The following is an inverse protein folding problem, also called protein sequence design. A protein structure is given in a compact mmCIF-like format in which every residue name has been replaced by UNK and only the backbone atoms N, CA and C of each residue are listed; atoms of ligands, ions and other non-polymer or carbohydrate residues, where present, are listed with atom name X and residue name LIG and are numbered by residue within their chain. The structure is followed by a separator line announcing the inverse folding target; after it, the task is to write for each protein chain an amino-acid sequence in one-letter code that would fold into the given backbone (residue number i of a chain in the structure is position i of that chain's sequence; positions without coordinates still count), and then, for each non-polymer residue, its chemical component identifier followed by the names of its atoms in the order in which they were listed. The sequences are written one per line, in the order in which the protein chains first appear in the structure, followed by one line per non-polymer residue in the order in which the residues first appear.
data_IF_649857593159
#
_entry.id   IF_649857593159
#
_cell.length_a   1.000
_cell.length_b   1.000
_cell.length_c   1.000
_cell.angle_alpha   90.00
_cell.angle_beta   90.00
_cell.angle_gamma   90.00
#
_symmetry.space_group_name_H-M   'P 1'
#
loop_
_entity.id
_entity.type
_entity.pdbx_description
1 polymer ?
#
# COMPACT_ATOMS: atom_id res chain seq x y z
N UNK A 1 -14.57 19.92 1.12
CA UNK A 1 -14.74 19.22 -0.18
C UNK A 1 -14.22 17.40 0.32
N UNK A 2 -15.68 17.03 -0.26
CA UNK A 2 -15.50 15.31 -0.25
C UNK A 2 -15.03 15.12 -1.39
N UNK A 3 -14.06 14.58 -0.90
CA UNK A 3 -12.98 13.79 -2.44
C UNK A 3 -14.09 12.67 -2.94
N UNK A 4 -14.06 12.26 -3.78
CA UNK A 4 -14.74 10.38 -4.63
C UNK A 4 -13.21 9.66 -4.37
N UNK A 5 -13.84 8.50 -4.20
CA UNK A 5 -13.02 7.48 -3.86
C UNK A 5 -12.76 6.89 -5.41
N UNK A 6 -12.10 5.82 -5.52
CA UNK A 6 -11.87 5.23 -6.56
C UNK A 6 -12.74 4.50 -6.71
N UNK A 7 -13.74 3.80 -5.56
CA UNK A 7 -14.72 2.60 -5.73
C UNK A 7 -16.04 3.48 -6.38
N UNK A 8 -15.96 4.78 -5.90
CA UNK A 8 -17.34 5.91 -6.12
C UNK A 8 -17.09 5.94 -7.89
N UNK A 9 -15.99 6.39 -8.35
CA UNK A 9 -16.05 6.51 -9.98
C UNK A 9 -16.08 5.02 -10.69
N UNK A 10 -15.75 3.60 -10.31
CA UNK A 10 -15.95 2.54 -10.54
C UNK A 10 -17.33 2.25 -10.55
N UNK A 11 -17.84 2.41 -9.37
CA UNK A 11 -19.72 1.67 -9.17
C UNK A 11 -20.29 2.73 -10.29
N UNK A 12 -20.03 4.31 -10.41
CA UNK A 12 -21.16 4.82 -11.20
C UNK A 12 -20.71 4.54 -12.83
N UNK A 13 -19.22 4.00 -13.08
CA UNK A 13 -18.69 3.35 -14.39
C UNK A 13 -19.91 1.80 -14.55
N UNK A 14 -20.12 1.48 -13.45
CA UNK A 14 -20.94 0.03 -13.66
C UNK A 14 -22.12 0.20 -14.02
N UNK A 15 -22.50 1.70 -13.13
CA UNK A 15 -24.28 1.86 -13.91
C UNK A 15 -24.37 2.63 -14.92
N UNK A 16 -23.60 3.19 -15.90
CA UNK A 16 -23.41 3.81 -16.82
C UNK A 16 -23.63 3.00 -17.88
N UNK A 17 -22.88 1.17 -17.99
CA UNK A 17 -23.14 0.55 -18.70
C UNK A 17 -23.89 -0.12 -18.41
N UNK A 18 -24.89 -0.39 -17.65
CA UNK A 18 -26.00 -1.18 -17.57
C UNK A 18 -24.91 -2.66 -16.58
N UNK A 19 -24.32 -2.21 -15.94
CA UNK A 19 -23.32 -3.76 -15.65
C UNK A 19 -24.14 -3.69 -13.99
N UNK A 20 -25.00 -2.74 -13.24
CA UNK A 20 -25.62 -3.01 -12.11
C UNK A 20 -26.39 -2.19 -12.18
N UNK A 21 -27.68 -2.53 -11.54
CA UNK A 21 -28.86 -1.55 -11.35
C UNK A 21 -27.67 -0.40 -10.12
N UNK A 22 -28.59 1.45 -10.12
CA UNK A 22 -28.51 2.07 -9.26
C UNK A 22 -28.69 1.79 -7.66
N UNK A 23 -29.85 0.55 -7.36
CA UNK A 23 -30.17 0.21 -5.94
C UNK A 23 -28.56 -0.52 -5.66
N UNK A 24 -28.00 -1.15 -6.10
CA UNK A 24 -26.62 -1.73 -6.01
C UNK A 24 -25.37 -0.92 -5.92
N UNK A 25 -25.26 0.63 -6.55
CA UNK A 25 -24.64 1.41 -6.09
C UNK A 25 -24.98 1.98 -5.10
N UNK A 26 -25.92 2.17 -4.76
CA UNK A 26 -26.44 2.94 -3.28
C UNK A 26 -25.99 1.86 -2.51
N UNK A 27 -26.19 0.27 -2.31
CA UNK A 27 -25.61 -0.07 -1.59
C UNK A 27 -24.76 -1.40 -2.29
N UNK A 28 -23.44 -1.16 -2.18
CA UNK A 28 -22.84 -2.27 -2.41
C UNK A 28 -23.24 -4.09 -1.94
N UNK A 29 -23.47 -4.11 -0.98
CA UNK A 29 -23.93 -4.99 -0.30
C UNK A 29 -24.53 -6.45 -1.59
N UNK A 30 -25.19 -5.59 -2.26
CA UNK A 30 -26.51 -6.15 -3.25
C UNK A 30 -25.31 -6.88 -3.85
N UNK A 31 -24.51 -6.76 -4.34
CA UNK A 31 -23.90 -6.89 -5.65
C UNK A 31 -22.64 -7.57 -4.53
N UNK A 32 -22.12 -8.00 -3.77
CA UNK A 32 -21.31 -8.75 -3.00
C UNK A 32 -19.65 -7.95 -2.79
N UNK A 33 -19.64 -6.61 -3.28
CA UNK A 33 -18.16 -5.92 -3.83
C UNK A 33 -17.32 -6.40 -2.63
N UNK A 34 -16.62 -6.73 -2.93
CA UNK A 34 -15.38 -7.09 -2.20
C UNK A 34 -13.88 -6.17 -2.98
N UNK A 35 -13.03 -5.34 -1.83
CA UNK A 35 -11.54 -5.32 -2.30
C UNK A 35 -10.43 -6.12 -1.68
N UNK A 36 -9.68 -6.45 -3.24
CA UNK A 36 -8.24 -7.09 -2.29
C UNK A 36 -7.01 -6.40 -1.41
N UNK A 37 -7.64 -4.99 -1.63
CA UNK A 37 -6.62 -4.13 -0.63
C UNK A 37 -7.39 -2.78 -0.71
N UNK A 38 -7.13 -2.48 0.50
CA UNK A 38 -7.97 -1.07 0.79
C UNK A 38 -7.29 0.01 0.94
N UNK A 39 -6.69 0.70 -0.13
CA UNK A 39 -5.13 2.12 -0.37
C UNK A 39 -5.50 3.37 0.33
N UNK A 40 -4.82 3.95 1.11
CA UNK A 40 -4.80 5.37 1.77
C UNK A 40 -5.67 6.30 1.02
N UNK A 41 -5.88 7.61 1.35
CA UNK A 41 -5.90 8.76 0.46
C UNK A 41 -4.56 8.94 0.02
N UNK A 42 -4.45 8.81 -1.37
CA UNK A 42 -3.10 9.35 -2.00
C UNK A 42 -2.54 8.04 -2.49
N UNK A 43 -2.80 6.85 -2.34
CA UNK A 43 -2.19 6.04 -2.46
C UNK A 43 -2.60 5.85 -3.87
N UNK A 44 -1.59 5.14 -5.14
CA UNK A 44 -1.72 4.48 -6.09
C UNK A 44 -1.66 2.54 -6.21
N UNK A 45 -2.36 2.64 -7.29
CA UNK A 45 -2.24 0.90 -7.38
C UNK A 45 -1.78 0.47 -8.40
N UNK A 46 -1.56 -0.08 -8.79
CA UNK A 46 -1.08 -0.90 -10.35
C UNK A 46 -1.87 -1.62 -10.89
N UNK A 47 -2.58 -2.88 -10.00
CA UNK A 47 -2.96 -3.63 -10.02
C UNK A 47 -3.76 -4.11 -9.04
N UNK A 48 -4.88 -3.15 -8.45
CA UNK A 48 -6.11 -3.51 -7.64
C UNK A 48 -6.64 -4.67 -7.75
N UNK A 49 -7.91 -5.51 -6.69
CA UNK A 49 -8.47 -6.43 -7.16
C UNK A 49 -9.71 -6.69 -6.63
N UNK A 50 -10.66 -6.44 -7.56
CA UNK A 50 -12.54 -6.40 -6.67
C UNK A 50 -13.05 -7.79 -7.52
N UNK A 51 -13.72 -7.96 -6.21
CA UNK A 51 -14.75 -9.39 -6.70
C UNK A 51 -15.99 -8.70 -6.38
N UNK A 52 -17.19 -8.77 -7.21
CA UNK A 52 -18.75 -8.49 -7.33
C UNK A 52 -19.02 -9.15 -8.38
N UNK A 53 -20.44 -9.27 -8.51
CA UNK A 53 -21.61 -9.58 -9.36
C UNK A 53 -22.02 -8.76 -10.00
N UNK A 54 -22.00 -8.93 -11.60
CA UNK A 54 -22.27 -8.04 -12.13
C UNK A 54 -23.11 -9.27 -13.32
N UNK A 55 -24.14 -7.71 -14.30
CA UNK A 55 -24.77 -8.42 -15.70
C UNK A 55 -23.39 -8.93 -16.23
N UNK A 56 -24.26 -10.03 -17.48
CA UNK A 56 -23.00 -10.58 -18.26
C UNK A 56 -23.12 -9.88 -19.46
N UNK A 57 -22.29 -8.97 -19.91
CA UNK A 57 -22.28 -8.09 -21.07
C UNK A 57 -20.88 -8.20 -21.67
N UNK A 58 -20.94 -8.42 -22.63
CA UNK A 58 -19.86 -8.48 -23.88
C UNK A 58 -18.87 -7.71 -23.60
N UNK A 59 -17.75 -6.95 -23.94
CA UNK A 59 -16.37 -6.50 -23.74
C UNK A 59 -16.57 -5.21 -22.61
N UNK A 60 -16.82 -5.79 -21.52
CA UNK A 60 -17.30 -4.87 -20.08
C UNK A 60 -15.85 -4.30 -19.96
N UNK A 61 -15.03 -4.71 -20.30
CA UNK A 61 -13.45 -3.88 -20.10
C UNK A 61 -13.62 -2.67 -20.77
N UNK A 62 -14.25 -2.77 -21.89
CA UNK A 62 -13.76 -1.40 -22.89
C UNK A 62 -14.85 -0.35 -22.83
N UNK A 63 -16.55 -1.08 -22.66
CA UNK A 63 -17.66 -0.21 -22.00
C UNK A 63 -17.10 0.64 -20.96
N UNK A 64 -16.73 -0.18 -19.51
CA UNK A 64 -16.59 0.59 -18.37
C UNK A 64 -15.55 1.67 -18.49
N UNK A 65 -14.02 1.43 -19.44
CA UNK A 65 -12.81 2.49 -19.06
C UNK A 65 -13.40 3.65 -20.38
N UNK A 66 -14.39 3.63 -21.26
CA UNK A 66 -15.34 4.76 -21.77
C UNK A 66 -15.49 6.13 -20.63
N UNK A 67 -16.03 5.28 -19.13
CA UNK A 67 -16.84 6.28 -18.47
C UNK A 67 -15.74 6.31 -17.72
N UNK A 68 -14.79 5.72 -17.48
CA UNK A 68 -13.48 6.02 -16.57
C UNK A 68 -12.38 6.89 -16.82
N UNK A 69 -12.47 8.05 -15.65
CA UNK A 69 -11.47 9.01 -15.79
C UNK A 69 -9.82 8.47 -16.04
N UNK A 70 -9.22 9.24 -17.33
CA UNK A 70 -8.27 8.47 -17.76
C UNK A 70 -6.82 7.97 -16.68
N UNK A 71 -6.65 8.46 -15.54
CA UNK A 71 -5.81 8.03 -14.01
C UNK A 71 -6.54 6.76 -13.67
N UNK A 72 -8.10 6.13 -14.31
CA UNK A 72 -8.76 4.71 -13.48
C UNK A 72 -8.74 4.03 -14.81
N UNK A 73 -8.18 2.88 -14.72
CA UNK A 73 -8.09 1.94 -15.95
C UNK A 73 -8.78 0.21 -15.30
N UNK A 74 -9.73 0.03 -15.85
CA UNK A 74 -9.87 -1.50 -15.48
C UNK A 74 -9.44 -2.41 -17.02
N UNK A 75 -8.04 -2.92 -16.17
CA UNK A 75 -6.82 -4.15 -16.53
C UNK A 75 -8.22 -4.83 -18.07
N UNK A 76 -8.93 -5.82 -16.77
CA UNK A 76 -9.78 -6.84 -17.52
C UNK A 76 -10.34 -7.32 -16.56
N UNK A 77 -11.42 -8.36 -16.98
CA UNK A 77 -12.43 -9.16 -15.94
C UNK A 77 -12.39 -10.93 -15.79
N UNK A 78 -12.93 -11.31 -15.23
CA UNK A 78 -12.79 -12.70 -15.30
C UNK A 78 -13.82 -13.58 -14.67
N UNK A 79 -14.47 -14.26 -14.62
CA UNK A 79 -15.64 -14.57 -14.20
C UNK A 79 -15.28 -15.92 -13.70
N UNK A 80 -15.76 -15.95 -11.96
CA UNK A 80 -15.72 -16.80 -10.74
C UNK A 80 -16.34 -17.44 -10.57
N UNK A 81 -16.09 -18.71 -9.70
CA UNK A 81 -16.73 -19.09 -8.55
C UNK A 81 -18.01 -18.17 -7.56
N UNK A 82 -19.13 -18.03 -7.56
CA UNK A 82 -20.23 -17.01 -6.67
C UNK A 82 -19.21 -17.18 -5.21
N UNK A 83 -18.73 -18.19 -5.23
CA UNK A 83 -18.07 -18.22 -3.44
C UNK A 83 -16.53 -17.19 -3.17
N UNK A 84 -16.02 -16.66 -4.57
CA UNK A 84 -15.10 -16.13 -4.70
C UNK A 84 -15.10 -14.91 -3.89
N UNK A 85 -13.86 -14.63 -3.16
CA UNK A 85 -13.83 -13.19 -2.60
C UNK A 85 -12.68 -12.88 -2.27
N UNK A 86 -11.89 -11.57 -3.35
CA UNK A 86 -11.09 -11.49 -3.67
C UNK A 86 -10.24 -10.77 -2.22
N UNK A 87 -11.07 -10.02 -1.06
CA UNK A 87 -10.17 -10.02 0.55
C UNK A 87 -9.59 -11.19 1.16
N UNK A 88 -10.56 -12.72 0.57
CA UNK A 88 -10.27 -13.23 1.99
C UNK A 88 -9.11 -14.29 1.18
N UNK A 89 -9.84 -14.48 -0.20
CA UNK A 89 -8.80 -15.55 -1.43
C UNK A 89 -7.63 -14.64 -1.76
N UNK A 90 -7.16 -13.82 -1.08
CA UNK A 90 -5.36 -12.93 -1.30
C UNK A 90 -5.13 -13.48 0.21
N UNK A 91 -3.85 -14.24 -0.53
CA UNK A 91 -2.56 -14.62 0.63
C UNK A 91 -0.99 -13.45 0.99
N UNK A 92 -1.39 -12.37 -0.14
CA UNK A 92 -0.46 -11.51 -0.06
C UNK A 92 -0.15 -10.55 -0.55
N UNK A 93 0.30 -9.57 0.02
CA UNK A 93 0.33 -8.12 -1.06
C UNK A 93 1.63 -7.79 -1.52
N UNK A 94 1.61 -7.20 -2.41
CA UNK A 94 3.26 -6.59 -2.18
C UNK A 94 2.61 -4.88 -2.86
N UNK A 95 3.72 -4.25 -2.14
CA UNK A 95 3.53 -2.73 -2.54
C UNK A 95 5.30 -1.99 -2.23
N UNK A 96 5.12 -1.25 -3.47
CA UNK A 96 6.45 -0.35 -3.52
C UNK A 96 5.83 0.63 -3.06
N UNK A 97 7.33 1.50 -2.41
CA UNK A 97 7.41 2.70 -1.90
C UNK A 97 8.31 3.62 -2.38
N UNK A 98 8.25 4.85 -3.47
CA UNK A 98 9.32 5.02 -4.47
C UNK A 98 9.42 6.41 -3.71
N UNK A 99 10.60 6.58 -3.31
CA UNK A 99 11.08 7.80 -2.42
C UNK A 99 12.61 8.22 -3.12
N UNK A 100 12.63 9.69 -2.86
CA UNK A 100 13.97 10.67 -3.05
C UNK A 100 14.80 10.01 -1.89
N UNK A 101 16.50 9.82 -2.52
CA UNK A 101 17.38 9.10 -1.54
C UNK A 101 17.60 10.25 -0.45
N UNK A 102 17.51 11.60 -0.30
CA UNK A 102 17.86 12.27 0.27
C UNK A 102 16.86 12.14 1.51
N UNK A 103 15.87 11.50 1.52
CA UNK A 103 14.91 11.37 2.68
C UNK A 103 16.31 10.09 3.68
N UNK A 104 16.79 9.52 3.32
CA UNK A 104 18.15 9.28 4.19
C UNK A 104 18.94 10.04 4.63
N UNK A 105 19.40 10.79 4.46
CA UNK A 105 20.98 11.97 4.21
C UNK A 105 20.63 12.41 5.90
N UNK A 106 22.07 11.94 6.92
CA UNK A 106 21.70 12.06 7.82
C UNK A 106 21.31 13.38 8.71
N UNK A 107 21.10 13.93 9.68
CA UNK A 107 20.88 14.86 10.58
C UNK A 107 22.08 16.03 10.19
N UNK A 108 23.16 15.66 9.86
CA UNK A 108 24.42 16.14 10.30
C UNK A 108 24.53 16.95 9.19
N UNK A 109 24.26 16.44 8.02
CA UNK A 109 24.03 16.90 6.14
C UNK A 109 23.24 18.00 6.29
N UNK A 110 23.73 18.86 5.00
CA UNK A 110 22.08 19.62 4.45
C UNK A 110 21.66 18.57 3.70
N UNK A 111 20.24 18.41 4.07
CA UNK A 111 19.61 17.65 3.18
C UNK A 111 18.97 18.68 1.71
N UNK A 112 19.30 18.15 0.32
CA UNK A 112 19.35 18.57 -0.90
C UNK A 112 18.93 17.67 -1.56
N UNK A 113 18.16 18.19 -2.59
CA UNK A 113 18.47 17.37 -4.50
C UNK A 113 19.46 17.20 -4.90
N UNK A 114 20.47 17.73 -4.85
CA UNK A 114 21.99 16.85 -5.08
C UNK A 114 22.67 15.73 -4.17
N UNK A 115 21.84 15.71 -3.20
CA UNK A 115 22.08 14.63 -2.41
C UNK A 115 22.24 12.95 -2.92
N UNK A 116 23.06 12.39 -2.91
CA UNK A 116 23.39 11.41 -3.01
C UNK A 116 23.98 9.84 -2.19
N UNK A 117 23.01 9.14 -1.83
CA UNK A 117 22.95 7.89 -0.52
C UNK A 117 24.27 6.97 -1.01
N UNK A 118 25.07 7.13 0.14
CA UNK A 118 26.28 6.06 0.06
C UNK A 118 26.16 4.72 0.08
N UNK A 119 27.01 3.61 -0.34
CA UNK A 119 26.46 2.41 -0.32
C UNK A 119 26.37 1.62 1.48
N UNK A 120 26.91 2.70 2.21
CA UNK A 120 27.37 2.22 4.08
C UNK A 120 25.15 2.60 4.14
N UNK A 121 24.79 4.12 4.02
CA UNK A 121 23.49 4.45 4.59
C UNK A 121 22.83 3.67 3.87
N UNK A 122 22.69 3.04 2.17
CA UNK A 122 21.99 1.99 1.84
C UNK A 122 21.72 0.92 2.44
N UNK A 123 22.85 0.03 2.93
CA UNK A 123 22.96 -1.08 3.52
C UNK A 123 22.35 -0.69 4.96
N UNK A 124 22.74 0.42 5.49
CA UNK A 124 21.80 0.29 6.58
C UNK A 124 20.05 0.20 6.33
N UNK A 125 19.59 1.16 5.62
CA UNK A 125 18.33 0.96 5.32
C UNK A 125 17.57 -0.50 4.78
N UNK A 126 18.87 -1.22 4.23
CA UNK A 126 18.19 -2.37 3.81
C UNK A 126 18.51 -3.47 5.48
N UNK A 127 19.76 -3.18 6.48
CA UNK A 127 19.68 -3.81 7.72
C UNK A 127 18.35 -3.65 8.27
N UNK A 128 17.95 -2.15 8.45
CA UNK A 128 17.03 -1.71 9.73
C UNK A 128 15.66 -2.40 8.87
N UNK A 129 15.28 -2.12 7.50
CA UNK A 129 14.29 -2.58 7.03
C UNK A 129 14.03 -4.03 7.09
N UNK A 130 15.05 -4.93 7.34
CA UNK A 130 14.93 -6.58 7.41
C UNK A 130 14.28 -6.94 9.24
N UNK A 131 14.49 -6.32 9.74
CA UNK A 131 13.93 -6.74 10.88
C UNK A 131 12.39 -6.44 11.05
N UNK A 132 11.39 -6.16 10.07
CA UNK A 132 10.48 -6.28 10.02
C UNK A 132 9.98 -7.60 9.56
N UNK A 133 10.77 -8.37 8.85
CA UNK A 133 10.92 -10.13 8.20
C UNK A 133 9.94 -10.80 9.79
N UNK A 134 9.05 -11.56 8.86
CA UNK A 134 8.56 -12.98 9.72
C UNK A 134 7.10 -12.25 10.63
N UNK A 135 6.70 -12.62 11.85
CA UNK A 135 5.40 -12.38 12.79
C UNK A 135 5.46 -11.67 13.77
N UNK A 136 5.39 -10.15 13.81
CA UNK A 136 5.13 -9.40 14.87
C UNK A 136 3.95 -8.71 15.27
N UNK A 137 3.96 -8.10 16.38
CA UNK A 137 2.57 -6.97 16.79
C UNK A 137 3.29 -5.73 16.21
N UNK A 138 2.02 -5.02 15.13
CA UNK A 138 2.53 -4.25 14.58
C UNK A 138 1.55 -2.79 14.95
N UNK A 139 1.00 -3.16 16.49
CA UNK A 139 0.31 -2.12 17.06
C UNK A 139 0.35 -0.51 16.60
N UNK A 140 1.31 0.04 17.16
CA UNK A 140 2.05 1.12 16.94
C UNK A 140 2.38 1.43 15.34
N UNK A 141 2.21 0.42 15.06
CA UNK A 141 2.31 0.77 13.40
C UNK A 141 0.85 0.80 12.62
N UNK A 142 0.09 1.30 13.41
CA UNK A 142 -1.48 1.98 12.97
C UNK A 142 -1.94 2.63 14.21
N UNK A 143 -3.53 3.16 13.71
CA UNK A 143 -4.16 3.91 14.37
C UNK A 143 -5.29 3.24 15.34
N UNK A 144 -5.50 3.28 16.77
CA UNK A 144 -6.71 2.48 16.84
C UNK A 144 -6.84 1.07 17.13
N UNK A 145 -5.35 0.79 17.26
CA UNK A 145 -5.32 -0.76 17.77
C UNK A 145 -4.62 -0.67 18.91
N UNK A 146 -5.01 -1.22 19.49
CA UNK A 146 -4.23 -1.99 21.39
C UNK A 146 -2.87 -3.20 21.09
N UNK A 147 -2.11 -2.88 21.67
CA UNK A 147 -1.17 -4.08 21.63
C UNK A 147 -1.53 -5.70 22.10
N UNK A 148 -2.83 -5.15 22.79
CA UNK A 148 -3.45 -7.35 23.37
C UNK A 148 -4.22 -7.44 21.60
N UNK A 149 -4.38 -6.50 20.82
CA UNK A 149 -5.69 -6.95 19.76
C UNK A 149 -4.49 -8.02 19.00
N UNK A 150 -5.27 -9.59 18.62
CA UNK A 150 -4.53 -10.55 17.89
C UNK A 150 -4.58 -9.92 16.29
N UNK A 151 -5.57 -9.05 16.05
CA UNK A 151 -5.24 -8.58 14.68
C UNK A 151 -4.51 -7.66 14.47
N UNK A 152 -3.62 -6.66 15.42
CA UNK A 152 -2.15 -6.25 15.49
C UNK A 152 -1.18 -6.86 14.88
N UNK A 153 -1.15 -8.41 14.87
CA UNK A 153 -0.36 -9.41 14.39
C UNK A 153 0.19 -9.38 12.80
N UNK A 154 1.01 -9.28 12.31
CA UNK A 154 0.90 -9.43 10.64
C UNK A 154 2.17 -10.00 10.16
N UNK A 155 2.55 -10.75 9.26
CA UNK A 155 3.46 -11.34 8.69
C UNK A 155 4.08 -10.74 7.70
N UNK A 156 5.21 -10.50 7.66
CA UNK A 156 5.91 -9.93 6.75
C UNK A 156 7.13 -11.22 6.05
N UNK A 157 6.82 -10.89 4.67
CA UNK A 157 7.84 -12.10 3.80
C UNK A 157 8.73 -12.08 3.35
N UNK A 158 9.24 -10.52 2.65
CA UNK A 158 10.27 -10.17 1.91
C UNK A 158 10.50 -8.38 2.29
N UNK A 159 11.45 -7.57 1.97
CA UNK A 159 11.23 -6.40 1.80
C UNK A 159 13.07 -6.05 1.13
N UNK A 160 12.76 -5.19 0.17
CA UNK A 160 13.73 -5.33 -0.62
C UNK A 160 13.99 -3.42 -0.77
N UNK A 161 15.27 -3.29 -1.08
CA UNK A 161 15.30 -1.84 -1.47
C UNK A 161 16.23 -1.89 -2.60
N UNK A 162 15.72 -1.12 -3.88
CA UNK A 162 16.72 -1.33 -4.90
C UNK A 162 17.93 -0.31 -4.79
N UNK A 163 18.73 -0.50 -5.71
CA UNK A 163 19.82 0.39 -5.68
C UNK A 163 19.28 1.62 -6.75
N UNK A 164 19.88 2.79 -6.38
CA UNK A 164 19.00 4.35 -6.58
C UNK A 164 19.45 4.86 -7.73
N UNK A 165 18.74 5.07 -8.53
CA UNK A 165 18.53 5.37 -9.71
C UNK A 165 18.16 7.11 -10.01
N UNK A 166 19.00 7.61 -10.91
CA UNK A 166 18.51 9.13 -11.16
C UNK A 166 17.66 9.38 -11.89
N UNK A 167 16.59 10.49 -12.02
CA UNK A 167 15.57 10.48 -12.55
C UNK A 167 15.69 12.25 -12.43
N UNK A 168 15.66 13.50 -13.46
CA UNK A 168 15.17 14.66 -13.38
C UNK A 168 16.14 14.94 -12.26
N UNK A 169 17.84 15.24 -11.91
CA UNK A 169 18.48 15.44 -11.24
C UNK A 169 18.69 14.77 -10.15
N UNK A 170 17.15 14.21 -9.79
CA UNK A 170 17.38 13.76 -8.08
C UNK A 170 17.42 11.96 -8.45
N UNK A 171 17.96 11.80 -6.92
CA UNK A 171 18.02 9.85 -7.13
C UNK A 171 16.88 9.71 -6.08
N UNK A 172 16.62 8.62 -6.99
CA UNK A 172 15.81 7.57 -6.26
C UNK A 172 15.50 6.30 -5.83
N UNK A 173 15.14 5.85 -4.55
CA UNK A 173 15.21 4.36 -4.62
C UNK A 173 13.69 4.25 -4.74
N UNK A 174 14.01 2.50 -4.42
CA UNK A 174 12.56 1.96 -4.36
C UNK A 174 12.70 0.98 -3.20
N UNK A 175 11.67 0.80 -2.29
CA UNK A 175 11.46 -0.29 -1.08
C UNK A 175 10.57 -0.98 -1.96
N UNK A 176 10.37 -2.30 -1.87
CA UNK A 176 9.48 -3.27 -2.15
C UNK A 176 8.84 -3.90 -1.00
N UNK A 177 8.01 -3.66 -0.47
CA UNK A 177 7.48 -4.67 0.83
C UNK A 177 6.42 -5.70 0.11
N UNK A 178 6.37 -6.82 0.58
CA UNK A 178 5.42 -8.31 0.16
C UNK A 178 5.21 -8.88 1.97
N UNK A 179 3.50 -8.68 1.66
CA UNK A 179 3.64 -9.09 3.48
C UNK A 179 1.94 -9.85 3.39
N UNK A 180 1.61 -10.60 4.18
CA UNK A 180 0.22 -11.20 3.80
C UNK A 180 -1.16 -10.31 4.19
N UNK A 181 -1.10 -9.36 4.68
CA UNK A 181 -1.95 -8.31 4.70
C UNK A 181 -1.45 -7.01 5.76
N UNK A 182 -1.80 -6.10 5.46
CA UNK A 182 -1.55 -4.41 6.20
C UNK A 182 -3.09 -4.13 6.72
N UNK A 183 -2.40 -3.21 7.85
CA UNK A 183 -3.42 -2.30 8.19
C UNK A 183 -3.31 -1.03 7.95
N UNK A 184 -4.31 -0.28 8.43
CA UNK A 184 -4.09 1.52 8.10
C UNK A 184 -3.32 2.14 8.54
N UNK A 185 -2.65 2.72 7.57
CA UNK A 185 -1.44 3.29 8.11
C UNK A 185 -0.15 2.28 7.49
N UNK A 186 0.16 1.21 7.59
CA UNK A 186 1.52 0.13 8.27
C UNK A 186 2.40 0.34 7.75
N UNK A 187 2.78 0.75 5.97
CA UNK A 187 3.33 0.32 5.23
C UNK A 187 4.28 2.07 5.51
N UNK A 188 3.52 2.91 5.45
CA UNK A 188 3.65 4.33 5.95
C UNK A 188 4.52 4.55 7.01
N UNK A 189 3.93 4.20 8.05
CA UNK A 189 4.37 4.41 9.36
C UNK A 189 6.12 3.17 9.45
N UNK A 190 5.89 2.02 9.02
CA UNK A 190 7.74 1.11 8.82
C UNK A 190 8.41 2.02 8.02
N UNK A 191 8.04 2.90 6.74
CA UNK A 191 9.17 3.81 5.73
C UNK A 191 9.53 4.94 6.47
N UNK A 192 8.75 5.50 7.49
CA UNK A 192 9.01 6.62 8.11
C UNK A 192 10.18 6.07 9.48
N UNK A 193 9.86 5.21 10.22
CA UNK A 193 10.53 4.69 11.54
C UNK A 193 12.19 4.06 10.24
N UNK A 194 12.34 3.36 9.07
CA UNK A 194 13.66 3.22 8.80
C UNK A 194 14.17 4.41 8.27
N UNK A 195 13.31 5.60 8.17
CA UNK A 195 13.91 6.91 7.67
C UNK A 195 14.63 7.21 8.79
N UNK A 196 13.78 7.45 10.16
CA UNK A 196 14.08 8.17 10.98
C UNK A 196 15.60 7.44 11.83
N UNK A 197 15.55 6.11 11.55
CA UNK A 197 16.71 5.55 12.20
C UNK A 197 17.80 5.73 11.35
N UNK A 198 17.64 5.65 10.11
CA UNK A 198 19.10 5.84 9.11
C UNK A 198 19.18 7.32 9.12
N UNK A 199 18.69 8.48 9.26
CA UNK A 199 18.70 9.47 9.46
C UNK A 199 19.32 10.07 10.86
N UNK A 200 19.64 8.64 11.80
CA UNK A 200 20.37 9.38 13.44
C UNK A 200 19.05 9.83 14.29
N UNK A 201 17.57 10.10 13.89
CA UNK A 201 16.91 10.26 14.36
C UNK A 201 16.38 9.50 15.87
N UNK A 202 16.21 8.27 15.57
CA UNK A 202 16.14 7.27 16.60
C UNK A 202 17.08 6.27 16.53
N UNK A 203 17.31 5.71 17.65
CA UNK A 203 17.86 4.72 18.03
C UNK A 203 17.41 3.32 16.78
N UNK A 204 18.28 2.49 16.47
CA UNK A 204 18.08 0.87 15.99
C UNK A 204 16.74 -0.08 16.79
N UNK A 205 17.30 -0.19 17.94
CA UNK A 205 16.45 -0.46 19.23
C UNK A 205 14.76 0.19 19.01
N UNK A 206 14.46 0.62 18.38
CA UNK A 206 13.03 1.48 18.54
C UNK A 206 11.91 0.63 17.76
N UNK A 207 12.99 -0.30 16.47
CA UNK A 207 11.82 -1.42 16.04
C UNK A 207 11.62 -2.16 17.04
N UNK A 208 12.35 -2.51 18.05
CA UNK A 208 11.88 -3.81 18.60
C UNK A 208 11.19 -3.37 19.89
N UNK A 209 11.69 -2.01 20.34
CA UNK A 209 10.64 -1.49 20.99
C UNK A 209 9.14 -1.28 20.64
N UNK A 210 8.78 -0.94 19.24
CA UNK A 210 7.68 -0.77 18.83
C UNK A 210 6.72 -2.04 18.88
N UNK A 211 7.51 -3.40 18.61
CA UNK A 211 6.69 -4.64 18.75
C UNK A 211 6.35 -4.51 20.36
N UNK A 212 6.32 -4.27 21.39
CA UNK A 212 6.24 -4.11 22.51
C UNK A 212 4.77 -3.47 23.29
N UNK A 213 4.88 -3.44 24.43
CA UNK A 213 3.18 -3.29 24.85
C UNK A 213 3.31 -1.63 24.80
N UNK A 214 4.63 -0.61 24.86
CA UNK A 214 4.48 0.82 24.85
C UNK A 214 4.16 1.20 23.49
N UNK A 215 3.37 2.54 24.07
CA UNK A 215 3.34 3.09 22.57
C UNK A 215 4.15 4.22 22.20
N UNK A 216 4.70 3.83 20.96
CA UNK A 216 5.66 5.00 20.22
C UNK A 216 4.81 5.94 19.36
N UNK A 217 5.11 6.80 19.31
CA UNK A 217 4.33 7.85 17.97
C UNK A 217 5.39 7.50 16.96
N UNK A 218 5.14 6.90 15.98
CA UNK A 218 5.33 6.61 14.55
C UNK A 218 5.07 7.74 13.38
N UNK A 219 5.56 8.62 13.09
CA UNK A 219 4.73 9.30 11.71
C UNK A 219 4.55 8.32 10.96
N UNK A 220 3.84 8.91 10.02
CA UNK A 220 3.58 8.34 8.80
C UNK A 220 3.87 9.22 7.59
N UNK A 221 4.77 8.48 7.15
CA UNK A 221 5.19 8.96 5.35
C UNK A 221 4.43 9.10 4.43
N UNK A 222 4.79 10.53 3.47
CA UNK A 222 3.58 10.61 2.31
C UNK A 222 3.56 9.54 1.71
N UNK A 223 1.79 9.62 1.50
CA UNK A 223 1.15 8.37 0.59
C UNK A 223 1.82 8.32 -0.87
N UNK A 224 2.29 9.47 -1.65
CA UNK A 224 2.63 9.59 -2.50
C UNK A 224 3.53 8.78 -3.66
N UNK A 225 4.48 8.19 -2.47
CA UNK A 225 5.51 7.23 -2.63
C UNK A 225 5.27 5.65 -2.75
N UNK A 226 3.46 5.50 -2.18
CA UNK A 226 3.31 4.27 -1.99
C UNK A 226 2.08 3.84 -3.26
N UNK A 227 2.41 2.57 -4.52
CA UNK A 227 1.52 2.06 -4.56
C UNK A 227 1.74 0.28 -4.65
N UNK A 228 0.24 -0.16 -4.79
CA UNK A 228 -0.41 -1.49 -4.37
C UNK A 228 0.76 -2.15 -5.64
N UNK A 229 1.55 -2.65 -5.77
CA UNK A 229 1.98 -3.54 -7.12
C UNK A 229 1.44 -4.58 -7.88
N UNK A 230 1.07 -5.61 -6.58
CA UNK A 230 0.51 -7.21 -6.74
C UNK A 230 0.03 -7.54 -5.90
N UNK A 231 -1.48 -8.09 -5.92
CA UNK A 231 -2.19 -8.85 -5.23
C UNK A 231 -2.05 -10.41 -5.88
N UNK A 232 -1.51 -11.33 -4.36
CA UNK A 232 -1.29 -12.94 -5.15
C UNK A 232 -2.87 -13.80 -4.50
N UNK A 233 -3.00 -14.73 -5.07
CA UNK A 233 -3.79 -15.81 -5.39
C UNK A 233 -2.89 -16.79 -5.41
N UNK A 234 -2.18 -17.50 -4.65
CA UNK A 234 -1.00 -18.79 -4.69
C UNK A 234 -1.36 -19.85 -4.06
#
# INVERSE_FOLDING_TARGET
KVHRTIEDELVEAFVKVDAIPQTHADDMSKMAFQRAARTDKGVSAVANLVSLKLAPLENLTELVNEHLPKQIRMFGVKRVAASFNSKNSCDARTYIYILPTYAFCPVEEITSESYRVSSEILQLAKDVSSEYLGSHNFHNFTSGKKFTDPSARRHMFSIDIADPYIRENVEFTTITIKGQSFMLHQIRKMISLVIAIVRGVASRDTIQQAYNADKIDIPKAPPLGLVLQKVSFE
#
